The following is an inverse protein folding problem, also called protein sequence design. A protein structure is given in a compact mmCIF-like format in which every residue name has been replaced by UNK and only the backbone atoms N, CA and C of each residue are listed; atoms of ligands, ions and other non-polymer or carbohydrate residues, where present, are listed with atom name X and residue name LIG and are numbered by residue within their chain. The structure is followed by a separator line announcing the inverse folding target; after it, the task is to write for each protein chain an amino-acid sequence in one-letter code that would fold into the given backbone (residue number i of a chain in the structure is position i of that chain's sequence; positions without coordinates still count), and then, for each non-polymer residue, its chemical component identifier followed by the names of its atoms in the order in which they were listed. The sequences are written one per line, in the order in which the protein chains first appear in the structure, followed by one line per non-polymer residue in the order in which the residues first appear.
data_IF_252434178958
#
_entry.id   IF_252434178958
#
_cell.length_a   1.000
_cell.length_b   1.000
_cell.length_c   1.000
_cell.angle_alpha   90.00
_cell.angle_beta   90.00
_cell.angle_gamma   90.00
#
_symmetry.space_group_name_H-M   'P 1'
#
loop_
_entity.id
_entity.type
_entity.pdbx_description
1 polymer ?
#
# COMPACT_ATOMS: atom_id res chain seq x y z
N UNK A 1 4.11 24.32 11.34
CA UNK A 1 4.63 22.92 10.21
C UNK A 1 3.53 21.85 10.44
N UNK A 2 3.62 21.44 11.40
CA UNK A 2 2.75 20.40 11.95
C UNK A 2 1.28 20.33 11.24
N UNK A 3 0.59 21.17 10.85
CA UNK A 3 -0.73 21.78 10.66
C UNK A 3 -0.82 21.59 8.57
N UNK A 4 -0.04 22.00 8.79
CA UNK A 4 0.47 21.68 6.74
C UNK A 4 0.76 19.80 6.51
N UNK A 5 1.00 19.08 7.40
CA UNK A 5 1.58 18.19 7.09
C UNK A 5 0.10 17.25 7.54
N UNK A 6 -0.91 17.77 8.54
CA UNK A 6 -2.13 16.91 8.73
C UNK A 6 -2.92 17.35 7.29
N UNK A 7 -2.80 18.47 7.32
CA UNK A 7 -3.96 18.82 5.71
C UNK A 7 -3.65 17.99 4.50
N UNK A 8 -2.08 18.01 4.31
CA UNK A 8 -1.80 17.44 3.11
C UNK A 8 -2.03 15.41 3.37
N UNK A 9 -1.76 15.19 4.64
CA UNK A 9 -1.86 13.74 4.80
C UNK A 9 -3.84 13.43 4.68
N UNK A 10 -4.26 14.08 5.16
CA UNK A 10 -6.04 14.27 5.12
C UNK A 10 -6.63 14.58 3.70
N UNK A 11 -6.07 15.26 2.75
CA UNK A 11 -6.27 15.85 1.26
C UNK A 11 -5.56 14.49 0.67
N UNK A 12 -4.60 13.81 0.71
CA UNK A 12 -3.84 12.82 -0.16
C UNK A 12 -4.98 11.69 0.14
N UNK A 13 -4.70 11.32 1.65
CA UNK A 13 -5.78 10.41 1.96
C UNK A 13 -6.93 10.22 1.19
N UNK A 14 -8.18 11.55 1.26
CA UNK A 14 -9.67 11.63 0.07
C UNK A 14 -9.13 11.13 -1.13
N UNK A 15 -7.86 11.32 -1.77
CA UNK A 15 -7.78 11.43 -3.28
C UNK A 15 -7.46 9.81 -3.38
N UNK A 16 -6.85 8.78 -2.11
CA UNK A 16 -6.58 7.83 -2.14
C UNK A 16 -7.99 7.08 -2.51
N UNK A 17 -8.87 7.50 -1.43
CA UNK A 17 -10.01 6.48 -1.61
C UNK A 17 -10.96 7.01 -2.70
N UNK A 18 -10.98 8.13 -3.15
CA UNK A 18 -11.70 8.17 -5.04
C UNK A 18 -10.47 7.26 -5.55
N UNK A 19 -9.45 7.28 -5.33
CA UNK A 19 -8.91 6.64 -6.24
C UNK A 19 -9.10 5.47 -6.57
N UNK A 20 -9.20 4.50 -4.94
CA UNK A 20 -10.04 3.32 -4.83
C UNK A 20 -11.30 3.17 -5.45
N UNK A 21 -11.95 3.97 -4.95
CA UNK A 21 -13.51 3.96 -5.53
C UNK A 21 -13.57 3.84 -7.51
N UNK A 22 -12.58 4.26 -7.80
CA UNK A 22 -12.70 4.48 -9.21
C UNK A 22 -11.89 2.94 -9.63
N UNK A 23 -11.23 2.39 -8.99
CA UNK A 23 -10.07 1.17 -9.21
C UNK A 23 -11.33 0.17 -9.17
N UNK A 24 -12.87 0.04 -8.24
CA UNK A 24 -13.46 -1.01 -8.15
C UNK A 24 -14.01 -1.08 -9.69
N UNK A 25 -13.87 0.02 -10.78
CA UNK A 25 -14.35 -0.24 -11.72
C UNK A 25 -13.56 -1.05 -12.95
N UNK A 26 -12.57 -0.95 -11.96
CA UNK A 26 -11.39 -1.99 -13.38
C UNK A 26 -10.31 -2.65 -12.66
N UNK A 27 -10.60 -3.09 -11.46
CA UNK A 27 -10.51 -4.54 -10.71
C UNK A 27 -8.62 -4.91 -11.07
N UNK A 28 -7.82 -4.04 -10.80
CA UNK A 28 -6.30 -4.50 -10.84
C UNK A 28 -5.74 -4.98 -9.51
N UNK A 29 -5.84 -5.91 -9.37
CA UNK A 29 -4.55 -6.42 -7.85
C UNK A 29 -4.09 -5.94 -7.63
N UNK A 30 -2.98 -5.82 -7.94
CA UNK A 30 -1.84 -5.15 -7.52
C UNK A 30 -1.95 -3.58 -7.25
N UNK A 31 -2.55 -2.58 -8.03
CA UNK A 31 -2.89 -1.19 -8.11
C UNK A 31 -3.30 -0.63 -7.30
N UNK A 32 -4.49 -1.88 -6.37
CA UNK A 32 -5.72 -1.64 -5.58
C UNK A 32 -5.01 -2.13 -4.44
N UNK A 33 -4.15 -2.95 -3.77
CA UNK A 33 -3.02 -3.28 -3.11
C UNK A 33 -2.01 -2.03 -2.84
N UNK A 34 -1.19 -1.50 -4.18
CA UNK A 34 -0.63 0.01 -3.71
C UNK A 34 -1.36 0.74 -3.15
N UNK A 35 -2.01 1.39 -3.60
CA UNK A 35 -3.21 2.43 -3.45
C UNK A 35 -3.69 2.43 -1.77
N UNK A 36 -4.17 1.05 -1.08
CA UNK A 36 -4.42 0.65 -0.20
C UNK A 36 -3.01 0.83 0.92
N UNK A 37 -1.72 0.50 0.70
CA UNK A 37 -0.33 0.88 1.43
C UNK A 37 -0.35 2.36 1.55
N UNK A 38 -0.56 3.14 0.68
CA UNK A 38 0.01 4.53 0.28
C UNK A 38 -1.54 4.97 1.55
N UNK A 39 -2.99 4.82 1.47
CA UNK A 39 -3.61 5.38 2.32
C UNK A 39 -3.93 4.63 3.91
N UNK A 40 -2.94 3.91 3.96
CA UNK A 40 -2.99 3.01 5.47
C UNK A 40 -1.57 4.18 6.17
N UNK A 41 -0.31 4.29 5.19
CA UNK A 41 0.29 5.58 5.40
C UNK A 41 0.02 6.75 5.71
N UNK A 42 -0.93 7.33 4.94
CA UNK A 42 -1.06 8.33 5.08
C UNK A 42 -1.95 8.70 6.09
N UNK A 43 -2.93 7.71 6.67
CA UNK A 43 -3.43 7.61 7.94
C UNK A 43 -2.71 7.87 8.78
N UNK A 44 -1.19 6.91 9.35
CA UNK A 44 -0.74 6.96 9.99
C UNK A 44 0.09 8.43 10.39
N UNK A 45 0.52 8.60 9.62
CA UNK A 45 0.81 10.08 9.42
C UNK A 45 0.23 11.51 9.91
N UNK A 46 -1.17 11.51 9.45
CA UNK A 46 -2.39 12.12 9.73
C UNK A 46 -2.77 12.08 11.55
N UNK A 47 -3.00 10.56 11.93
CA UNK A 47 -3.09 10.88 13.21
C UNK A 47 -1.83 11.20 13.99
N UNK A 48 -0.38 10.66 13.86
CA UNK A 48 1.02 11.18 14.17
C UNK A 48 0.83 12.49 14.69
N UNK A 49 0.12 13.50 13.41
CA UNK A 49 0.25 14.86 13.29
C UNK A 49 -0.50 15.72 14.25
N UNK A 50 -1.55 14.98 14.54
CA UNK A 50 -2.76 15.38 15.18
C UNK A 50 -2.30 14.99 17.07
N UNK A 51 -2.19 14.21 17.07
CA UNK A 51 -1.72 13.50 18.67
C UNK A 51 -0.45 14.12 19.34
N UNK A 52 0.41 13.96 17.97
CA UNK A 52 2.16 14.81 18.88
C UNK A 52 2.08 16.48 18.26
N UNK A 53 0.97 17.15 17.88
CA UNK A 53 0.30 18.67 17.64
C UNK A 53 1.45 19.15 18.82
N UNK A 54 2.83 19.56 18.90
CA UNK A 54 3.53 20.53 20.11
C UNK A 54 3.88 19.91 21.28
N UNK A 55 4.17 18.73 21.24
CA UNK A 55 4.19 17.58 22.15
C UNK A 55 5.21 16.37 21.44
N UNK A 56 6.18 15.73 21.88
CA UNK A 56 6.71 14.65 22.16
C UNK A 56 7.14 13.54 22.97
N UNK A 57 6.11 13.64 24.36
CA UNK A 57 5.88 12.58 25.17
C UNK A 57 5.02 11.58 24.38
N UNK A 58 5.04 10.49 25.29
CA UNK A 58 4.62 9.02 24.36
C UNK A 58 3.21 8.85 25.12
N UNK A 59 2.34 9.05 24.16
CA UNK A 59 1.03 9.46 24.60
C UNK A 59 0.04 8.34 24.97
N UNK A 60 0.50 6.93 23.80
CA UNK A 60 -0.45 6.34 23.64
C UNK A 60 0.91 5.19 22.81
N UNK A 61 1.58 3.78 24.03
CA UNK A 61 2.36 2.88 23.57
C UNK A 61 1.89 2.07 22.76
N UNK A 62 0.55 1.74 22.32
CA UNK A 62 -0.33 0.67 21.42
C UNK A 62 -0.20 1.12 20.24
N UNK A 63 -0.38 2.74 19.80
CA UNK A 63 -0.23 3.16 19.06
C UNK A 63 0.70 3.20 17.91
N UNK A 64 1.80 3.92 18.91
CA UNK A 64 3.06 3.54 18.39
C UNK A 64 4.01 2.46 17.88
N UNK A 65 3.67 1.20 18.93
CA UNK A 65 4.03 -0.28 17.97
C UNK A 65 3.30 -0.85 17.02
N UNK A 66 2.27 -0.16 16.96
CA UNK A 66 1.24 -0.41 15.33
C UNK A 66 2.10 -0.03 14.69
N UNK A 67 2.03 1.56 14.42
CA UNK A 67 2.89 2.00 13.74
C UNK A 67 3.74 2.06 13.38
N UNK A 68 4.68 1.23 13.92
CA UNK A 68 6.12 1.32 13.65
C UNK A 68 5.74 -0.15 12.60
N UNK A 69 4.90 -1.07 12.97
CA UNK A 69 4.80 -2.41 12.07
C UNK A 69 4.54 -2.11 11.26
N UNK A 70 3.32 -1.28 10.90
CA UNK A 70 2.96 -1.03 9.69
C UNK A 70 3.72 -0.04 8.76
N UNK A 71 4.24 0.72 9.20
CA UNK A 71 5.68 1.38 8.80
C UNK A 71 6.75 0.41 7.91
N UNK A 72 7.33 -0.14 8.91
CA UNK A 72 7.82 -1.60 8.31
C UNK A 72 7.15 -2.38 7.39
N UNK A 73 6.12 -2.54 7.66
CA UNK A 73 5.46 -3.43 6.46
C UNK A 73 5.62 -2.60 5.03
N UNK A 74 5.18 -1.80 5.36
CA UNK A 74 5.09 -0.20 3.94
C UNK A 74 6.47 -0.24 3.03
N UNK A 75 7.48 -0.51 3.97
CA UNK A 75 9.04 -0.32 3.30
C UNK A 75 9.12 -1.81 2.43
N UNK A 76 8.83 -2.52 2.39
CA UNK A 76 8.54 -3.94 1.97
C UNK A 76 7.34 -4.08 0.55
N UNK A 77 6.57 -4.07 1.66
CA UNK A 77 4.63 -3.93 0.48
C UNK A 77 4.58 -2.91 -0.59
N UNK A 78 5.29 -1.77 -0.68
CA UNK A 78 5.41 -0.68 -1.34
C UNK A 78 6.56 -1.05 -2.64
N UNK A 79 7.40 -1.27 -2.60
CA UNK A 79 8.57 -1.80 -3.52
C UNK A 79 7.79 -3.19 -4.36
N UNK A 80 7.24 -3.99 -3.46
CA UNK A 80 7.00 -5.24 -4.06
C UNK A 80 5.39 -4.98 -5.17
N UNK A 81 4.64 -4.37 -4.64
CA UNK A 81 3.59 -3.53 -5.81
C UNK A 81 3.61 -3.17 -6.90
N UNK A 82 5.38 -2.25 -6.69
CA UNK A 82 5.36 -1.51 -7.92
C UNK A 82 6.30 -2.63 -9.23
N UNK A 83 6.97 -3.58 -8.29
CA UNK A 83 7.52 -4.96 -9.30
C UNK A 83 6.52 -5.48 -10.22
N UNK A 84 5.29 -5.52 -9.11
CA UNK A 84 3.68 -6.31 -9.69
C UNK A 84 2.97 -5.60 -11.13
N UNK A 85 3.55 -4.06 -10.66
CA UNK A 85 2.79 -3.45 -12.09
C UNK A 85 3.92 -3.26 -12.79
N UNK A 86 4.82 -2.99 -12.76
CA UNK A 86 5.61 -2.95 -13.83
C UNK A 86 5.75 -4.38 -14.22
N UNK A 87 5.68 -5.62 -13.83
CA UNK A 87 5.25 -6.82 -14.96
C UNK A 87 4.77 -6.62 -15.51
N UNK A 88 3.51 -6.05 -15.23
CA UNK A 88 2.05 -6.34 -15.89
C UNK A 88 1.88 -5.22 -17.10
N UNK A 89 2.87 -4.17 -17.12
CA UNK A 89 3.20 -3.18 -18.44
C UNK A 89 4.38 -3.48 -18.74
N UNK A 90 5.35 -4.21 -18.75
CA UNK A 90 6.44 -5.08 -19.09
C UNK A 90 5.71 -6.29 -20.53
N UNK A 91 4.51 -6.78 -19.70
CA UNK A 91 3.97 -8.07 -20.47
C UNK A 91 2.76 -7.36 -21.68
N UNK A 92 2.45 -6.26 -21.56
CA UNK A 92 1.04 -5.41 -22.29
C UNK A 92 2.48 -4.50 -23.51
N UNK A 93 3.73 -4.58 -22.91
CA UNK A 93 4.33 -3.80 -23.88
C UNK A 93 4.83 -4.52 -24.65
N UNK A 94 5.28 -6.09 -24.62
CA UNK A 94 6.17 -7.31 -25.53
C UNK A 94 5.16 -7.26 -26.73
N UNK A 95 4.15 -7.23 -26.32
CA UNK A 95 3.46 -8.07 -27.81
C UNK A 95 3.04 -9.48 -27.64
N UNK A 96 3.77 -10.16 -26.49
CA UNK A 96 3.88 -11.10 -26.54
C UNK A 96 1.80 -11.92 -26.59
N UNK A 97 2.05 -12.68 -27.49
CA UNK A 97 0.65 -13.55 -27.66
C UNK A 97 0.19 -13.43 -26.24
N UNK A 98 -1.30 -13.72 -26.05
CA UNK A 98 -2.08 -13.66 -24.68
C UNK A 98 -1.56 -15.29 -24.46
N UNK A 99 -1.05 -15.88 -23.22
CA UNK A 99 -0.77 -17.23 -23.30
C UNK A 99 -2.17 -17.65 -23.22
N UNK A 100 -2.32 -19.18 -23.96
CA UNK A 100 -3.16 -19.94 -24.01
C UNK A 100 -3.86 -20.25 -22.55
N UNK A 101 -3.96 -19.81 -21.70
CA UNK A 101 -4.59 -20.64 -20.44
C UNK A 101 -5.69 -19.86 -19.59
N UNK A 102 -6.18 -19.83 -18.95
CA UNK A 102 -6.88 -19.54 -17.80
C UNK A 102 -6.49 -19.75 -16.56
N UNK A 103 -5.31 -20.45 -16.59
CA UNK A 103 -4.60 -20.98 -15.98
C UNK A 103 -3.26 -19.92 -15.25
N UNK A 104 -2.67 -19.78 -15.91
CA UNK A 104 -1.98 -18.48 -16.04
C UNK A 104 -2.03 -17.23 -15.36
N UNK A 105 -3.28 -16.91 -15.60
CA UNK A 105 -4.18 -15.85 -15.07
C UNK A 105 -4.18 -15.86 -13.43
N UNK A 106 -4.35 -17.19 -12.61
CA UNK A 106 -4.65 -17.49 -11.93
C UNK A 106 -2.90 -17.71 -10.75
N UNK A 107 -1.86 -17.93 -11.52
CA UNK A 107 -1.08 -18.15 -11.08
C UNK A 107 -0.31 -16.61 -10.84
N UNK A 108 -0.38 -15.75 -12.04
CA UNK A 108 0.03 -13.95 -12.03
C UNK A 108 -0.52 -13.69 -10.46
N UNK A 109 -1.91 -13.94 -10.18
CA UNK A 109 -2.92 -13.00 -9.29
C UNK A 109 -2.52 -13.65 -7.85
N UNK A 110 -2.47 -14.81 -8.25
CA UNK A 110 -1.74 -15.96 -6.54
C UNK A 110 -0.17 -15.06 -6.40
N UNK A 111 0.62 -14.85 -7.45
CA UNK A 111 1.91 -14.41 -7.05
C UNK A 111 1.96 -12.74 -6.52
N UNK A 112 1.03 -12.26 -7.74
CA UNK A 112 0.76 -10.80 -7.08
C UNK A 112 0.26 -10.55 -5.92
N UNK A 113 -0.86 -11.48 -4.82
CA UNK A 113 -1.00 -11.43 -3.53
C UNK A 113 -0.13 -11.82 -2.66
N UNK A 114 1.02 -13.17 -3.63
CA UNK A 114 1.79 -13.43 -2.34
C UNK A 114 3.32 -11.96 -2.07
N UNK A 115 3.19 -11.73 -2.51
CA UNK A 115 4.31 -10.46 -3.54
C UNK A 115 3.85 -9.05 -2.22
N UNK A 116 2.78 -8.65 -2.42
CA UNK A 116 1.73 -7.95 -1.74
C UNK A 116 1.19 -7.47 -0.73
N UNK A 117 1.07 -8.86 -0.53
CA UNK A 117 0.56 -8.85 1.21
C UNK A 117 0.99 -9.80 2.00
N UNK A 118 1.64 -11.35 1.35
CA UNK A 118 2.14 -12.25 2.35
C UNK A 118 3.53 -12.10 2.53
N UNK A 119 4.14 -11.22 2.16
CA UNK A 119 5.53 -10.88 2.33
C UNK A 119 5.86 -9.76 3.05
N UNK A 120 5.25 -8.72 3.06
CA UNK A 120 5.40 -7.69 4.57
C UNK A 120 4.27 -8.23 5.18
N UNK A 121 3.31 -9.05 5.47
CA UNK A 121 2.90 -9.60 6.67
C UNK A 121 3.56 -10.78 7.10
N UNK A 122 4.26 -11.66 6.27
CA UNK A 122 5.59 -12.50 6.76
C UNK A 122 7.01 -11.33 8.04
N UNK A 123 7.36 -10.54 7.15
CA UNK A 123 8.18 -9.24 7.44
C UNK A 123 7.66 -8.96 8.61
N UNK A 124 6.41 -8.29 8.67
CA UNK A 124 5.80 -8.05 10.23
C UNK A 124 5.79 -8.89 11.03
N UNK A 125 5.64 -9.68 10.83
CA UNK A 125 5.56 -10.71 11.93
C UNK A 125 6.95 -11.45 12.29
N UNK A 126 8.19 -11.46 11.50
CA UNK A 126 9.43 -11.97 12.12
C UNK A 126 10.10 -11.00 12.80
N UNK A 127 10.16 -9.69 12.56
CA UNK A 127 10.36 -8.41 13.54
C UNK A 127 9.36 -8.04 14.85
#
# INVERSE_FOLDING_TARGET
MTDALAILSFVCAGFFVLFLFADRVRLNTPTSTLIAWFFICNLIHGVNAVIWKGNVDIKIPIWCDITTRLLLGANVGLPATFICIARKLEFVSSQREPPPDGQNKRVQIAIDIALCIVLPIIYILLR
#
